data_IF_283446763423
#
_entry.id   IF_283446763423
#
_cell.length_a   1.000
_cell.length_b   1.000
_cell.length_c   1.000
_cell.angle_alpha   90.00
_cell.angle_beta   90.00
_cell.angle_gamma   90.00
#
_symmetry.space_group_name_H-M   'P 1'
#
loop_
_entity.id
_entity.type
_entity.pdbx_description
1 polymer ?
#
# COMPACT_ATOMS: atom_id res chain seq x y z
N UNK A 1 -9.30 -14.81 -18.91
CA UNK A 1 -9.51 -14.97 -17.55
C UNK A 1 -10.42 -15.69 -17.18
N UNK A 2 -10.51 -16.72 -16.88
CA UNK A 2 -11.58 -17.09 -15.68
C UNK A 2 -11.44 -16.66 -14.44
N UNK A 3 -12.57 -16.14 -13.77
CA UNK A 3 -12.86 -15.87 -12.53
C UNK A 3 -14.29 -16.63 -12.21
N UNK A 4 -13.65 -17.93 -11.73
CA UNK A 4 -14.97 -18.61 -11.37
C UNK A 4 -14.95 -18.32 -10.11
N UNK A 5 -16.19 -18.30 -9.54
CA UNK A 5 -16.52 -17.81 -7.71
C UNK A 5 -16.58 -19.71 -7.57
N UNK A 6 -15.64 -20.33 -6.66
CA UNK A 6 -15.35 -21.95 -6.41
C UNK A 6 -16.48 -21.48 -5.10
N UNK A 7 -17.20 -22.55 -4.69
CA UNK A 7 -18.21 -23.00 -3.83
C UNK A 7 -16.52 -23.61 -2.49
N UNK A 8 -17.26 -22.62 -1.65
CA UNK A 8 -16.24 -23.67 -0.91
C UNK A 8 -16.05 -24.91 -0.23
N UNK A 9 -17.32 -25.97 -0.48
CA UNK A 9 -16.99 -26.88 -0.12
C UNK A 9 -16.46 -27.80 -1.59
N UNK A 10 -16.02 -27.23 -2.77
CA UNK A 10 -15.68 -27.99 -3.79
C UNK A 10 -14.20 -28.65 -3.92
N UNK A 11 -13.31 -27.68 -3.43
CA UNK A 11 -11.97 -28.00 -2.81
C UNK A 11 -11.71 -27.84 -1.26
N UNK A 12 -12.11 -28.63 -0.25
CA UNK A 12 -11.19 -28.68 0.70
C UNK A 12 -10.36 -28.59 0.98
N UNK A 13 -9.15 -27.73 1.53
CA UNK A 13 -7.74 -27.72 2.19
C UNK A 13 -7.48 -27.56 3.27
N UNK A 14 -6.56 -28.13 3.45
CA UNK A 14 -6.01 -27.45 5.05
C UNK A 14 -4.81 -27.28 4.75
N UNK A 15 -4.24 -26.40 6.08
CA UNK A 15 -3.11 -25.63 6.47
C UNK A 15 -2.10 -26.81 5.62
N UNK A 16 -1.24 -26.10 5.18
CA UNK A 16 0.09 -27.00 4.49
C UNK A 16 -0.11 -27.64 3.30
N UNK A 17 -1.52 -27.70 3.09
CA UNK A 17 -1.68 -28.56 1.74
C UNK A 17 -1.39 -27.66 0.40
N UNK A 18 -0.59 -28.24 -0.53
CA UNK A 18 0.02 -27.98 -1.98
C UNK A 18 -0.62 -27.73 -2.66
N UNK A 19 -1.58 -26.35 -3.46
CA UNK A 19 -1.84 -26.09 -4.01
C UNK A 19 -1.27 -25.32 -5.73
N UNK A 20 -0.64 -25.14 -5.74
CA UNK A 20 -0.07 -24.21 -6.95
C UNK A 20 1.40 -23.50 -6.67
N UNK A 21 2.17 -23.61 -7.77
CA UNK A 21 3.31 -22.73 -7.79
C UNK A 21 3.37 -21.54 -8.36
N UNK A 22 3.99 -20.59 -7.32
CA UNK A 22 4.07 -19.26 -7.76
C UNK A 22 4.30 -18.77 -9.71
N UNK A 23 3.79 -18.22 -9.89
CA UNK A 23 3.50 -17.73 -11.29
C UNK A 23 3.85 -16.38 -11.25
N UNK A 24 4.83 -15.69 -12.42
CA UNK A 24 4.91 -14.40 -12.74
C UNK A 24 4.35 -13.32 -14.34
N UNK A 25 2.98 -13.75 -13.86
CA UNK A 25 2.21 -13.35 -15.52
C UNK A 25 1.68 -11.80 -14.91
N UNK A 26 1.04 -10.94 -15.71
CA UNK A 26 0.63 -9.90 -15.81
C UNK A 26 1.83 -8.65 -15.27
N UNK A 27 1.42 -7.29 -14.87
CA UNK A 27 2.13 -6.61 -14.27
C UNK A 27 2.81 -7.14 -13.47
N UNK A 28 3.73 -7.87 -12.96
CA UNK A 28 4.91 -8.03 -12.24
C UNK A 28 6.49 -8.33 -12.49
N UNK A 29 7.22 -7.80 -10.78
CA UNK A 29 8.62 -7.64 -10.51
C UNK A 29 9.00 -8.99 -10.99
N UNK A 30 8.68 -9.86 -10.39
CA UNK A 30 8.83 -10.87 -10.02
C UNK A 30 7.84 -11.90 -9.53
N UNK A 31 8.14 -13.15 -9.23
CA UNK A 31 6.91 -14.35 -8.59
C UNK A 31 6.33 -13.87 -7.08
N UNK A 32 5.06 -13.81 -7.51
CA UNK A 32 4.75 -13.93 -6.09
C UNK A 32 2.86 -14.12 -6.16
N UNK A 33 2.93 -14.32 -4.59
CA UNK A 33 1.31 -14.38 -4.40
C UNK A 33 0.60 -13.68 -4.25
N UNK A 34 -0.62 -13.35 -4.59
CA UNK A 34 -1.37 -11.62 -4.48
C UNK A 34 -2.52 -12.54 -3.63
N UNK A 35 -2.72 -11.52 -2.75
CA UNK A 35 -3.76 -12.16 -1.39
C UNK A 35 -4.55 -10.68 -1.16
N UNK A 36 -5.98 -11.00 -1.20
CA UNK A 36 -6.62 -10.12 -0.74
C UNK A 36 -7.94 -10.14 0.04
N UNK A 37 -8.44 -9.63 0.54
CA UNK A 37 -9.42 -9.99 1.43
C UNK A 37 -10.88 -8.62 1.28
N UNK A 38 -11.25 -8.95 0.45
CA UNK A 38 -13.07 -8.59 0.18
C UNK A 38 -14.11 -8.51 1.08
N UNK A 39 -14.60 -7.51 0.97
CA UNK A 39 -16.44 -7.75 2.01
C UNK A 39 -16.69 -7.66 0.31
N UNK A 40 -17.49 -8.71 1.01
CA UNK A 40 -18.67 -9.19 -0.36
C UNK A 40 -20.14 -8.07 -0.55
N UNK A 41 -20.20 -7.64 0.34
CA UNK A 41 -21.78 -7.09 0.29
C UNK A 41 -21.69 -4.76 -0.20
N UNK A 42 -20.00 -4.88 0.35
CA UNK A 42 -19.41 -3.39 0.13
C UNK A 42 -18.31 -3.21 -1.92
N UNK A 43 -17.61 -4.87 -1.87
CA UNK A 43 -17.12 -4.87 -2.59
C UNK A 43 -15.73 -3.79 -2.30
N UNK A 44 -15.61 -3.43 -1.21
CA UNK A 44 -14.44 -3.13 -0.42
C UNK A 44 -13.35 -4.09 -0.11
N UNK A 45 -11.96 -3.66 -0.60
CA UNK A 45 -10.84 -4.68 0.06
C UNK A 45 -10.49 -4.07 1.45
N UNK A 46 -10.49 -4.77 2.32
CA UNK A 46 -9.66 -5.10 3.64
C UNK A 46 -8.61 -5.29 4.20
N UNK A 47 -8.06 -4.35 4.94
CA UNK A 47 -6.53 -4.60 5.19
C UNK A 47 -6.21 -6.00 5.96
N UNK A 48 -5.77 -6.96 5.56
CA UNK A 48 -5.37 -8.42 5.91
C UNK A 48 -5.00 -8.93 7.01
N UNK A 49 -4.11 -7.37 7.67
CA UNK A 49 -3.63 -7.67 8.69
C UNK A 49 -4.98 -7.56 10.28
N UNK A 50 -6.44 -7.35 9.99
CA UNK A 50 -7.27 -7.20 10.56
C UNK A 50 -7.54 -8.42 10.93
N UNK A 51 -7.38 -9.35 10.56
CA UNK A 51 -7.61 -10.99 10.12
C UNK A 51 -6.60 -11.96 11.35
N UNK A 52 -5.88 -11.61 11.60
CA UNK A 52 -5.01 -12.02 12.32
C UNK A 52 -4.02 -12.95 11.61
N UNK A 53 -3.23 -12.27 11.00
CA UNK A 53 -2.37 -13.37 9.64
C UNK A 53 -0.83 -13.22 10.62
N UNK A 54 -0.06 -14.41 10.70
CA UNK A 54 1.07 -13.80 11.68
C UNK A 54 2.06 -13.27 11.01
N UNK A 55 2.32 -11.89 10.47
CA UNK A 55 3.28 -11.63 9.99
C UNK A 55 3.84 -10.72 11.05
N UNK A 56 5.10 -11.34 11.51
CA UNK A 56 5.83 -10.66 12.40
C UNK A 56 6.79 -9.30 11.74
N UNK A 57 6.58 -8.38 11.39
CA UNK A 57 6.85 -7.47 11.13
C UNK A 57 6.77 -5.88 12.32
N UNK A 58 8.22 -5.71 12.59
CA UNK A 58 8.65 -4.79 13.41
C UNK A 58 9.31 -3.38 13.05
N UNK A 59 9.49 -3.40 11.60
CA UNK A 59 9.72 -2.27 11.08
C UNK A 59 9.02 -1.65 10.43
N UNK A 60 9.25 -0.40 10.97
CA UNK A 60 8.68 0.94 10.63
C UNK A 60 8.88 1.53 9.36
N UNK A 61 7.67 1.39 8.30
CA UNK A 61 8.12 2.25 6.93
C UNK A 61 8.85 3.17 7.38
N UNK A 62 9.53 3.65 6.26
CA UNK A 62 10.46 4.86 5.73
C UNK A 62 9.53 5.86 4.88
N UNK A 63 9.08 6.96 5.70
CA UNK A 63 8.87 8.29 4.56
C UNK A 63 10.07 9.29 3.77
N UNK A 64 9.75 9.34 2.40
CA UNK A 64 11.23 9.75 1.89
C UNK A 64 10.47 11.58 1.64
N UNK A 65 9.19 11.82 1.00
CA UNK A 65 8.54 12.77 0.80
C UNK A 65 7.60 12.74 0.54
N UNK A 66 6.41 14.40 1.02
CA UNK A 66 5.03 14.43 0.77
C UNK A 66 4.88 15.21 -0.74
N UNK A 67 4.09 14.82 -1.13
CA UNK A 67 3.89 15.75 -2.35
C UNK A 67 2.67 16.41 -2.31
N UNK A 68 2.48 17.91 -2.41
CA UNK A 68 1.09 18.27 -2.44
C UNK A 68 0.75 18.84 -4.08
N UNK A 69 -0.36 18.63 -4.41
CA UNK A 69 -1.16 18.57 -5.42
C UNK A 69 -2.14 19.75 -5.68
N UNK A 70 -2.72 20.43 -6.77
CA UNK A 70 -4.01 21.04 -6.69
C UNK A 70 -4.44 20.07 -7.27
N UNK A 71 -6.11 19.97 -6.61
CA UNK A 71 -7.01 18.47 -7.00
C UNK A 71 -8.05 19.12 -7.62
N UNK A 72 -8.30 20.36 -8.21
CA UNK A 72 -8.91 20.90 -9.04
C UNK A 72 -8.08 20.80 -10.84
N UNK A 73 -7.16 20.01 -10.98
CA UNK A 73 -6.42 19.95 -12.02
C UNK A 73 -6.10 18.66 -11.93
N UNK A 74 -5.78 17.64 -13.03
CA UNK A 74 -5.05 16.22 -13.51
C UNK A 74 -3.88 16.42 -12.75
N UNK A 75 -3.71 15.22 -12.08
CA UNK A 75 -2.77 14.84 -11.79
C UNK A 75 -1.28 14.82 -12.74
N UNK A 76 -1.71 14.83 -14.19
CA UNK A 76 -0.90 14.64 -15.37
C UNK A 76 -0.63 16.22 -15.93
N UNK A 77 -1.38 17.07 -15.65
CA UNK A 77 -1.34 18.61 -16.24
C UNK A 77 -0.38 19.57 -14.77
N UNK A 78 -0.08 18.77 -13.84
CA UNK A 78 0.50 19.44 -13.00
C UNK A 78 1.88 19.46 -12.61
N UNK A 79 2.68 20.27 -12.00
CA UNK A 79 3.95 19.62 -11.01
C UNK A 79 3.88 19.54 -9.67
N UNK A 80 3.83 18.94 -8.52
CA UNK A 80 3.51 19.22 -7.39
C UNK A 80 4.74 19.70 -6.64
N UNK A 81 4.45 20.34 -5.53
CA UNK A 81 5.38 20.65 -5.03
C UNK A 81 5.72 19.58 -3.36
N UNK A 82 7.44 19.25 -4.43
CA UNK A 82 7.80 18.46 -2.91
C UNK A 82 8.26 18.61 -1.61
N UNK A 83 7.96 17.92 -0.84
CA UNK A 83 8.87 18.66 0.73
C UNK A 83 9.19 17.24 1.55
N UNK A 84 10.74 16.90 1.71
CA UNK A 84 11.46 16.52 2.16
C UNK A 84 11.05 16.02 3.33
N UNK A 85 11.05 14.77 3.90
CA UNK A 85 10.72 14.38 4.82
C UNK A 85 12.00 13.67 6.08
N UNK A 86 11.87 14.23 7.08
CA UNK A 86 12.69 13.58 8.20
C UNK A 86 12.48 12.82 9.32
N UNK A 87 12.32 11.88 9.42
CA UNK A 87 12.27 11.06 11.10
C UNK A 87 13.00 11.91 11.91
N UNK A 88 12.54 11.93 13.06
CA UNK A 88 12.37 12.38 14.46
C UNK A 88 12.00 11.22 15.93
N UNK A 89 12.38 11.29 16.46
CA UNK A 89 11.84 10.81 17.89
C UNK A 89 10.57 10.93 17.83
N UNK A 90 9.48 12.12 17.98
CA UNK A 90 8.05 12.61 17.76
C UNK A 90 7.84 12.02 16.32
N UNK A 91 7.97 11.81 15.30
CA UNK A 91 7.62 11.21 13.96
C UNK A 91 8.27 11.82 13.27
N UNK A 92 7.86 12.18 11.74
CA UNK A 92 8.02 12.73 10.65
C UNK A 92 7.86 14.41 10.54
N UNK A 93 8.64 15.03 9.99
CA UNK A 93 8.87 16.16 10.18
C UNK A 93 9.50 16.60 8.68
N UNK A 94 8.86 18.17 8.29
CA UNK A 94 9.22 18.73 7.06
C UNK A 94 10.33 19.83 7.33
N UNK A 95 11.23 19.74 7.49
CA UNK A 95 12.71 20.42 8.22
C UNK A 95 12.64 21.56 7.79
N UNK A 96 12.72 22.72 8.67
CA UNK A 96 12.34 24.44 8.73
C UNK A 96 10.89 24.77 7.78
N UNK A 97 10.03 23.36 8.10
CA UNK A 97 8.98 24.30 7.45
C UNK A 97 7.57 23.78 8.40
N UNK A 98 7.09 24.16 9.52
CA UNK A 98 6.43 23.75 10.19
C UNK A 98 4.77 24.26 9.76
N UNK A 99 4.58 24.42 8.46
CA UNK A 99 3.43 24.83 8.03
C UNK A 99 3.45 24.84 6.42
N UNK A 100 3.16 24.21 5.67
CA UNK A 100 2.69 24.22 4.24
C UNK A 100 1.83 25.51 3.68
N UNK A 101 2.02 26.23 3.23
CA UNK A 101 1.28 27.54 3.01
C UNK A 101 0.91 27.27 1.18
N UNK A 102 -0.27 26.94 0.86
CA UNK A 102 -0.74 26.62 -0.62
C UNK A 102 -1.32 27.67 -1.41
N UNK A 103 -2.16 28.09 -1.02
CA UNK A 103 -2.58 29.30 -1.63
C UNK A 103 -3.56 29.07 -2.40
N UNK A 104 -4.10 27.14 -2.33
CA UNK A 104 -4.77 26.50 -2.85
C UNK A 104 -6.50 26.16 -2.72
N UNK A 105 -7.74 26.33 -3.07
CA UNK A 105 -8.77 25.96 -2.36
C UNK A 105 -8.84 24.46 -2.23
N UNK A 106 -8.18 23.66 -2.89
CA UNK A 106 -8.59 21.76 -2.69
C UNK A 106 -7.14 21.61 -2.86
N UNK A 107 -6.97 20.45 -1.94
CA UNK A 107 -5.29 19.84 -2.17
C UNK A 107 -5.88 18.45 -1.69
N UNK A 108 -4.30 17.62 -2.73
CA UNK A 108 -4.21 16.33 -2.53
C UNK A 108 -3.13 16.19 -2.01
N UNK A 109 -2.37 15.25 -1.46
CA UNK A 109 -1.14 14.68 -0.87
C UNK A 109 -0.91 13.02 -1.55
N UNK A 110 0.50 13.20 -1.55
CA UNK A 110 0.94 11.77 -2.25
C UNK A 110 2.18 11.58 -1.32
N UNK A 111 2.55 10.33 -0.93
CA UNK A 111 3.63 10.07 0.29
C UNK A 111 4.50 9.45 -0.88
N UNK A 112 5.61 9.39 -0.80
CA UNK A 112 6.65 8.85 -1.46
C UNK A 112 7.24 7.73 -0.05
N UNK A 113 7.11 6.26 0.32
CA UNK A 113 7.47 6.13 1.12
C UNK A 113 7.75 3.99 0.71
N UNK A 114 8.76 3.41 1.51
CA UNK A 114 9.35 2.07 1.34
C UNK A 114 9.37 1.75 2.49
N UNK A 115 8.62 0.11 2.43
CA UNK A 115 8.71 -0.52 3.73
C UNK A 115 9.63 -1.76 3.44
N UNK A 116 10.12 -2.37 4.91
CA UNK A 116 11.13 -3.70 4.58
C UNK A 116 10.31 -4.62 5.34
N UNK A 117 10.64 -5.50 5.30
CA UNK A 117 10.04 -7.10 5.94
C UNK A 117 10.73 -6.77 7.04
N UNK A 118 10.63 -7.25 8.86
CA UNK A 118 11.46 -7.79 9.50
C UNK A 118 12.47 -9.12 8.73
N UNK A 119 14.08 -8.60 9.12
CA UNK A 119 14.83 -9.80 8.44
C UNK A 119 14.62 -9.98 6.65
N UNK A 120 14.33 -9.14 6.06
CA UNK A 120 15.14 -8.72 4.85
C UNK A 120 16.47 -8.04 5.02
N UNK A 121 17.01 -8.78 4.00
CA UNK A 121 18.63 -7.95 4.08
C UNK A 121 18.63 -7.13 2.46
#
# INVERSE_FOLDING_TARGET
>A
FIDPVIPKEKFPVSKGTFIAYSGNTGGSQGPHVHFEIIDTKSSKRLNPLLFGFPIADNVPPVLIKLAVYDRSRSVYDQSPRFYPLKNTDSGYIIPKLPVIETGLSRISFALQAYDRLSGST
#
